data_IF_704297686002
#
_entry.id   IF_704297686002
#
_cell.length_a   1.000
_cell.length_b   1.000
_cell.length_c   1.000
_cell.angle_alpha   90.00
_cell.angle_beta   90.00
_cell.angle_gamma   90.00
#
_symmetry.space_group_name_H-M   'P 1'
#
loop_
_entity.id
_entity.type
_entity.pdbx_description
1 polymer ?
#
# COMPACT_ATOMS: atom_id res chain seq x y z
N UNK A 1 3.20 10.55 4.86
CA UNK A 1 3.46 9.29 4.25
C UNK A 1 5.08 8.61 4.52
N UNK A 2 5.86 9.71 4.85
CA UNK A 2 7.38 9.46 5.12
C UNK A 2 7.67 8.56 6.20
N UNK A 3 7.41 8.67 6.88
CA UNK A 3 7.66 6.74 7.89
C UNK A 3 7.51 6.16 7.73
N UNK A 4 5.85 5.58 6.78
CA UNK A 4 5.61 4.28 6.13
C UNK A 4 6.44 3.96 5.15
N UNK A 5 7.15 5.17 4.41
CA UNK A 5 8.13 4.63 3.10
C UNK A 5 9.47 4.49 3.57
N UNK A 6 9.63 4.86 4.81
CA UNK A 6 11.40 4.34 5.32
C UNK A 6 10.73 3.27 5.76
N UNK A 7 9.95 3.11 6.55
CA UNK A 7 9.43 1.62 6.99
C UNK A 7 9.89 0.69 5.82
N UNK A 8 9.37 0.43 4.31
CA UNK A 8 9.72 -0.41 3.81
C UNK A 8 10.97 -0.67 2.58
N UNK A 9 11.36 0.86 2.59
CA UNK A 9 12.74 1.05 1.97
C UNK A 9 13.92 0.20 3.23
N UNK A 10 13.56 0.62 4.98
CA UNK A 10 14.63 -0.25 5.67
C UNK A 10 14.30 -1.89 5.80
N UNK A 11 13.11 -2.15 5.23
CA UNK A 11 12.58 -3.66 5.00
C UNK A 11 13.38 -4.00 4.08
N UNK A 12 13.62 -3.14 2.66
CA UNK A 12 14.49 -3.53 1.36
C UNK A 12 15.73 -3.79 1.47
N UNK A 13 16.26 -3.13 3.07
CA UNK A 13 17.96 -3.03 3.06
C UNK A 13 18.65 -1.89 1.99
N UNK A 14 17.84 -0.74 2.14
CA UNK A 14 17.96 0.21 1.03
C UNK A 14 18.26 1.78 1.71
N UNK A 15 19.00 2.54 1.47
CA UNK A 15 18.62 3.89 1.43
C UNK A 15 18.03 4.97 1.63
N UNK A 16 17.43 5.98 1.97
CA UNK A 16 16.56 6.86 1.68
C UNK A 16 16.39 7.56 0.39
N UNK A 17 18.06 8.39 0.28
CA UNK A 17 18.70 8.87 -0.66
C UNK A 17 19.28 8.49 -1.74
N UNK A 18 19.19 7.12 -1.61
CA UNK A 18 19.16 6.38 -3.07
C UNK A 18 17.89 5.97 -3.87
N UNK A 19 16.47 5.94 -3.27
CA UNK A 19 15.81 5.10 -3.57
C UNK A 19 14.22 6.27 -3.67
N UNK A 20 14.62 7.28 -2.99
CA UNK A 20 13.76 8.03 -3.30
C UNK A 20 13.67 9.08 -4.27
N UNK A 21 12.40 9.52 -4.95
CA UNK A 21 12.57 10.54 -5.79
C UNK A 21 11.18 11.47 -5.62
N UNK A 22 11.32 12.80 -5.09
CA UNK A 22 10.10 13.73 -4.72
C UNK A 22 9.28 13.76 -6.20
N UNK A 23 8.02 13.97 -5.91
CA UNK A 23 7.45 13.76 -7.23
C UNK A 23 6.11 14.92 -6.48
N UNK A 24 5.46 15.58 -7.68
CA UNK A 24 4.40 16.97 -7.40
C UNK A 24 3.48 16.79 -6.46
N UNK A 25 3.02 17.38 -5.95
CA UNK A 25 2.13 16.20 -4.91
C UNK A 25 0.45 16.74 -5.60
N UNK A 26 -0.44 15.73 -4.91
CA UNK A 26 -1.50 15.47 -5.65
C UNK A 26 -2.42 16.82 -5.26
N UNK A 27 -2.95 17.40 -6.37
CA UNK A 27 -4.18 18.61 -5.71
C UNK A 27 -5.00 18.04 -5.33
N UNK A 28 -5.65 19.10 -3.90
CA UNK A 28 -6.54 18.84 -2.61
C UNK A 28 -5.71 17.50 -1.68
N UNK A 29 -4.71 17.17 -1.96
CA UNK A 29 -3.77 16.14 -0.79
C UNK A 29 -4.26 16.12 0.63
N UNK A 30 -5.46 15.48 1.26
CA UNK A 30 -6.05 15.81 2.33
C UNK A 30 -4.77 15.65 3.50
N UNK A 31 -4.34 16.03 4.37
CA UNK A 31 -3.30 16.32 4.95
C UNK A 31 -3.16 15.29 6.00
N UNK A 32 -4.63 14.97 6.79
CA UNK A 32 -4.40 14.05 8.18
C UNK A 32 -5.91 13.44 8.31
N UNK A 33 -5.95 11.72 8.32
CA UNK A 33 -7.23 11.27 8.71
C UNK A 33 -7.12 10.77 9.62
N UNK A 34 -7.91 10.69 10.87
CA UNK A 34 -7.69 10.02 12.23
C UNK A 34 -8.88 9.80 12.42
N UNK A 35 -9.07 8.39 12.71
CA UNK A 35 -10.80 7.74 13.34
C UNK A 35 -10.43 7.57 14.76
N UNK A 36 -11.31 8.10 15.63
CA UNK A 36 -11.64 7.57 16.90
C UNK A 36 -12.32 6.02 17.04
N UNK A 37 -11.98 4.90 17.46
CA UNK A 37 -12.57 3.74 17.79
C UNK A 37 -13.38 3.52 18.95
N UNK A 38 -13.38 4.36 20.23
CA UNK A 38 -13.41 4.37 21.34
C UNK A 38 -14.88 3.38 21.29
N UNK A 39 -15.89 3.63 20.45
CA UNK A 39 -17.60 3.51 20.14
C UNK A 39 -17.46 2.10 20.05
N UNK A 40 -16.83 1.61 19.22
CA UNK A 40 -16.60 0.29 18.69
C UNK A 40 -16.23 -0.65 19.53
N UNK A 41 -15.07 -0.40 20.38
CA UNK A 41 -14.22 -0.51 21.60
C UNK A 41 -15.14 -0.72 22.55
N UNK A 42 -16.08 0.20 22.91
CA UNK A 42 -17.17 -0.30 24.58
C UNK A 42 -18.01 -0.76 23.96
N UNK A 43 -18.96 -0.95 22.94
CA UNK A 43 -19.94 -1.43 22.17
C UNK A 43 -19.95 -2.64 21.43
N UNK A 44 -18.79 -3.55 21.29
CA UNK A 44 -18.60 -4.71 20.55
C UNK A 44 -17.39 -5.78 21.03
N UNK A 45 -16.50 -4.49 21.96
CA UNK A 45 -15.53 -4.88 22.40
C UNK A 45 -14.46 -5.37 21.34
N UNK A 46 -14.57 -4.65 20.40
CA UNK A 46 -13.35 -5.08 19.36
C UNK A 46 -11.95 -4.09 19.55
N UNK A 47 -11.02 -5.00 19.95
CA UNK A 47 -9.40 -4.33 20.02
C UNK A 47 -8.72 -5.02 18.08
N UNK A 48 -7.45 -3.46 18.38
CA UNK A 48 -7.15 -4.54 16.75
C UNK A 48 -6.37 -5.45 17.10
N UNK A 49 -6.33 -6.21 16.82
CA UNK A 49 -5.16 -8.10 16.87
C UNK A 49 -4.08 -7.70 16.79
N UNK A 50 -3.05 -6.64 15.55
CA UNK A 50 -2.46 -6.25 14.62
C UNK A 50 -1.43 -5.31 15.02
N UNK A 51 -0.26 -4.88 15.50
CA UNK A 51 0.21 -3.53 15.25
C UNK A 51 0.54 -3.39 14.20
N UNK A 52 0.68 -2.15 13.90
CA UNK A 52 1.45 -1.77 12.49
C UNK A 52 2.95 -2.49 11.75
N UNK A 53 4.10 -2.19 13.33
CA UNK A 53 4.74 -2.89 13.08
C UNK A 53 5.31 -4.31 12.37
N UNK A 54 4.66 -5.01 12.80
CA UNK A 54 4.45 -6.34 12.93
C UNK A 54 3.81 -6.82 11.34
N UNK A 55 2.36 -6.27 11.29
CA UNK A 55 1.35 -6.63 10.11
C UNK A 55 2.27 -6.32 8.60
N UNK A 56 3.30 -4.92 8.80
CA UNK A 56 3.61 -4.00 7.46
C UNK A 56 4.44 -5.38 7.17
N UNK A 57 5.43 -5.65 7.82
CA UNK A 57 6.55 -7.09 7.65
C UNK A 57 5.96 -8.54 6.56
N UNK A 58 4.33 -8.60 7.31
CA UNK A 58 3.83 -9.73 6.47
C UNK A 58 3.38 -9.12 5.41
N UNK A 59 2.84 -8.51 5.49
CA UNK A 59 2.31 -7.47 3.80
C UNK A 59 3.61 -7.78 2.87
N UNK A 60 4.69 -7.16 3.72
CA UNK A 60 5.78 -7.36 2.15
C UNK A 60 6.24 -8.30 2.27
N UNK A 61 6.08 -9.36 2.71
CA UNK A 61 6.60 -10.69 2.59
C UNK A 61 5.54 -11.53 1.84
N UNK A 62 4.43 -10.98 2.07
CA UNK A 62 3.06 -11.21 0.73
C UNK A 62 3.14 -10.90 -0.41
N UNK A 63 3.73 -9.86 -0.90
CA UNK A 63 4.28 -9.05 -2.09
C UNK A 63 5.18 -10.15 -2.49
N UNK A 64 6.32 -10.37 -1.87
CA UNK A 64 7.37 -10.66 -2.55
C UNK A 64 7.42 -12.59 -2.58
N UNK A 65 6.30 -13.33 -2.10
CA UNK A 65 5.94 -14.53 -2.11
C UNK A 65 5.00 -14.46 -3.23
N UNK A 66 4.33 -13.57 -3.74
CA UNK A 66 2.70 -13.38 -4.64
C UNK A 66 3.75 -12.69 -5.70
N UNK A 67 4.85 -12.93 -6.91
CA UNK A 67 5.37 -11.70 -7.50
C UNK A 67 4.47 -11.65 -8.85
N UNK A 68 3.89 -13.19 -9.11
CA UNK A 68 3.03 -13.91 -9.85
C UNK A 68 1.77 -12.99 -10.13
N UNK A 69 1.01 -12.35 -9.04
CA UNK A 69 0.14 -12.13 -8.90
C UNK A 69 0.09 -10.57 -9.65
N UNK A 70 1.18 -9.52 -8.81
CA UNK A 70 1.35 -8.10 -9.14
C UNK A 70 2.08 -7.99 -10.72
N UNK A 71 2.70 -8.82 -10.75
CA UNK A 71 3.92 -8.66 -11.91
C UNK A 71 2.61 -8.57 -13.48
N UNK A 72 2.00 -9.41 -13.38
CA UNK A 72 0.78 -9.51 -14.34
C UNK A 72 -0.17 -8.30 -14.31
N UNK A 73 -0.04 -7.06 -13.55
CA UNK A 73 -0.70 -6.18 -13.23
C UNK A 73 0.46 -5.17 -14.13
N UNK A 74 1.77 -5.34 -13.29
CA UNK A 74 2.39 -4.05 -13.82
C UNK A 74 3.08 -4.04 -15.11
N UNK A 75 3.01 -5.70 -15.96
CA UNK A 75 3.22 -5.52 -17.11
C UNK A 75 2.20 -5.03 -18.35
N UNK A 76 1.05 -4.38 -17.51
CA UNK A 76 0.15 -3.28 -18.60
C UNK A 76 -0.85 -4.67 -19.36
N UNK A 77 -0.22 -6.05 -19.58
CA UNK A 77 -1.08 -6.61 -20.07
C UNK A 77 -2.13 -7.21 -20.19
N UNK A 78 -3.49 -6.65 -18.95
CA UNK A 78 -4.46 -6.22 -18.61
C UNK A 78 -5.03 -5.25 -19.17
N UNK A 79 -4.72 -4.05 -20.10
CA UNK A 79 -4.63 -3.18 -20.70
C UNK A 79 -5.08 -3.74 -21.96
N UNK A 80 -4.15 -4.25 -22.44
CA UNK A 80 -5.00 -5.26 -23.73
C UNK A 80 -5.85 -6.25 -24.03
N UNK A 81 -6.44 -6.57 -22.82
CA UNK A 81 -7.51 -7.39 -22.54
C UNK A 81 -8.93 -6.41 -21.98
N UNK A 82 -8.49 -5.43 -21.52
CA UNK A 82 -9.77 -4.46 -21.97
C UNK A 82 -9.93 -4.06 -23.09
N UNK A 83 -8.78 -3.53 -23.73
CA UNK A 83 -9.43 -3.03 -24.81
C UNK A 83 -9.96 -3.33 -25.83
N UNK A 84 -9.06 -5.34 -25.92
CA UNK A 84 -10.29 -6.04 -26.66
C UNK A 84 -11.69 -6.69 -26.45
N UNK A 85 -12.01 -6.48 -24.84
CA UNK A 85 -13.16 -6.67 -24.20
C UNK A 85 -14.33 -5.83 -24.36
N UNK A 86 -13.80 -4.33 -24.34
CA UNK A 86 -14.34 -3.16 -23.96
C UNK A 86 -14.00 -1.69 -25.56
N UNK A 87 -12.91 -2.29 -26.28
CA UNK A 87 -12.77 -0.84 -27.32
C UNK A 87 -14.01 -0.76 -28.16
N UNK A 88 -14.93 -1.36 -28.59
CA UNK A 88 -15.79 -1.01 -29.21
C UNK A 88 -17.32 -0.76 -28.21
N UNK A 89 -17.21 -0.52 -27.22
CA UNK A 89 -18.81 -0.46 -26.22
C UNK A 89 -18.10 1.51 -26.17
#
# INVERSE_FOLDING_TARGET
>A
NRVITETLIREMGKDWDEVVTYVTDRPGHDRRYAIDATKIKRELGWEPKHKFETAIKTTIQWYRDNEAWWRAIKSGAYLTYYEQQYAGR
#
